data_IF_306134038236
#
_entry.id   IF_306134038236
#
_cell.length_a   1.000
_cell.length_b   1.000
_cell.length_c   1.000
_cell.angle_alpha   90.00
_cell.angle_beta   90.00
_cell.angle_gamma   90.00
#
_symmetry.space_group_name_H-M   'P 1'
#
loop_
_entity.id
_entity.type
_entity.pdbx_description
1 polymer ?
#
# COMPACT_ATOMS: atom_id res chain seq x y z
N UNK A 1 2.33 6.42 -7.68
CA UNK A 1 1.46 5.50 -6.30
C UNK A 1 -0.21 5.96 -6.03
N UNK A 2 -0.52 5.39 -4.93
CA UNK A 2 -1.75 6.15 -4.30
C UNK A 2 -1.68 5.80 -2.98
N UNK A 3 -1.92 6.58 -2.15
CA UNK A 3 -3.00 6.92 -0.44
C UNK A 3 -3.71 6.65 -0.54
N UNK A 4 -3.80 5.16 0.44
CA UNK A 4 -5.57 4.62 0.89
C UNK A 4 -5.39 5.15 2.38
N UNK A 5 -6.48 5.35 2.90
CA UNK A 5 -7.14 5.42 3.92
C UNK A 5 -8.23 4.32 4.67
N UNK A 6 -7.55 3.28 5.62
CA UNK A 6 -8.21 2.09 6.24
C UNK A 6 -8.88 2.89 7.44
N UNK A 7 -10.30 2.46 7.46
CA UNK A 7 -11.06 2.08 8.80
C UNK A 7 -11.00 0.80 9.35
N UNK A 8 -10.58 0.58 10.23
CA UNK A 8 -10.25 -0.30 10.82
C UNK A 8 -11.45 -0.67 11.98
N UNK A 9 -12.35 -1.96 12.38
CA UNK A 9 -13.35 -2.13 12.81
C UNK A 9 -13.50 -1.45 14.15
N UNK A 10 -12.08 -1.33 15.24
CA UNK A 10 -12.04 -0.36 15.76
C UNK A 10 -12.44 1.33 16.02
N UNK A 11 -12.18 1.62 14.97
CA UNK A 11 -12.65 2.70 14.42
C UNK A 11 -11.44 3.72 14.11
N UNK A 12 -10.33 2.86 14.31
CA UNK A 12 -9.26 3.14 14.47
C UNK A 12 -8.86 3.94 12.88
N UNK A 13 -7.77 4.50 12.42
CA UNK A 13 -7.71 5.10 11.15
C UNK A 13 -6.31 5.11 10.93
N UNK A 14 -6.26 4.57 9.79
CA UNK A 14 -4.74 4.06 9.28
C UNK A 14 -4.51 4.21 7.49
N UNK A 15 -3.19 4.71 7.09
CA UNK A 15 -3.08 4.70 6.26
C UNK A 15 -1.96 3.63 5.27
N UNK A 16 -1.78 3.50 4.17
CA UNK A 16 -0.66 2.46 3.55
C UNK A 16 -0.21 3.15 1.93
N UNK A 17 0.66 3.26 1.69
CA UNK A 17 0.80 3.46 0.03
C UNK A 17 0.61 2.61 -0.77
N UNK A 18 -0.23 2.22 -1.87
CA UNK A 18 -0.82 1.16 -3.28
C UNK A 18 -0.23 1.63 -4.26
N UNK A 19 0.66 0.81 -4.90
CA UNK A 19 1.51 1.04 -6.21
C UNK A 19 1.19 -0.22 -7.14
N UNK A 20 0.91 -0.64 -8.52
CA UNK A 20 1.50 -2.02 -9.24
C UNK A 20 2.57 -2.23 -9.64
N UNK A 21 3.03 -3.63 -10.08
CA UNK A 21 4.23 -4.00 -10.83
C UNK A 21 4.56 -2.94 -11.75
N UNK A 22 4.00 -3.15 -12.51
CA UNK A 22 3.99 -1.60 -13.66
C UNK A 22 4.40 -0.24 -13.60
N UNK A 23 3.95 0.40 -12.64
CA UNK A 23 3.93 1.43 -11.87
C UNK A 23 5.17 1.71 -11.01
N UNK A 24 5.84 0.60 -10.55
CA UNK A 24 7.25 0.31 -9.74
C UNK A 24 8.34 0.23 -10.84
N UNK A 25 8.32 -0.18 -12.13
CA UNK A 25 8.38 -0.68 -13.68
C UNK A 25 9.06 0.75 -14.08
N UNK A 26 7.87 1.27 -14.15
CA UNK A 26 7.92 2.44 -15.02
C UNK A 26 8.85 3.55 -13.94
N UNK A 27 9.06 3.23 -12.87
CA UNK A 27 9.51 4.35 -11.85
C UNK A 27 11.47 4.33 -12.03
N UNK A 28 11.41 2.86 -12.24
CA UNK A 28 12.84 2.42 -12.22
C UNK A 28 13.48 2.84 -13.65
N UNK A 29 12.26 2.56 -15.09
CA UNK A 29 12.79 3.16 -16.13
C UNK A 29 13.72 4.83 -16.27
N UNK A 30 13.19 5.39 -14.92
CA UNK A 30 14.11 6.88 -15.28
C UNK A 30 15.54 6.45 -14.38
N UNK A 31 16.45 8.01 -15.81
CA UNK A 31 17.47 7.77 -14.73
C UNK A 31 17.36 7.89 -13.28
N UNK A 32 18.04 7.16 -12.45
CA UNK A 32 17.96 7.16 -10.67
C UNK A 32 19.51 7.60 -10.50
N UNK A 33 19.77 8.57 -9.71
CA UNK A 33 20.91 8.64 -8.96
C UNK A 33 21.31 7.62 -8.14
N UNK A 34 20.42 6.90 -7.36
CA UNK A 34 20.52 5.92 -6.08
C UNK A 34 20.05 4.96 -6.61
N UNK A 35 20.41 3.94 -6.93
CA UNK A 35 19.43 2.27 -8.19
C UNK A 35 18.53 1.53 -6.91
N UNK A 36 17.77 2.16 -5.99
CA UNK A 36 16.83 1.66 -5.30
C UNK A 36 16.24 3.04 -4.69
N UNK A 37 15.08 2.35 -3.88
CA UNK A 37 14.15 3.23 -2.88
C UNK A 37 13.66 2.56 -1.84
N UNK A 38 13.71 2.83 -0.62
CA UNK A 38 12.51 2.35 0.69
C UNK A 38 11.47 3.06 0.88
N UNK A 39 10.53 2.20 0.70
CA UNK A 39 9.19 2.83 1.11
C UNK A 39 8.02 1.86 1.95
N UNK A 40 7.86 2.53 3.62
CA UNK A 40 7.56 1.80 4.34
C UNK A 40 5.90 1.52 4.05
N UNK A 41 4.86 0.89 4.70
CA UNK A 41 3.97 0.66 4.44
C UNK A 41 3.39 0.58 3.10
N UNK A 42 4.03 0.05 2.27
CA UNK A 42 3.71 0.30 0.77
C UNK A 42 3.09 -1.60 -0.01
N UNK A 43 2.15 -1.84 -0.10
CA UNK A 43 1.44 -2.70 -0.81
C UNK A 43 1.94 -2.74 -1.98
N UNK A 44 1.61 -4.05 -2.64
CA UNK A 44 1.73 -3.87 -3.71
C UNK A 44 0.88 -4.84 -4.59
N UNK A 45 -0.31 -4.05 -5.64
CA UNK A 45 -1.24 -4.60 -5.74
C UNK A 45 -1.18 -4.96 -7.49
N UNK A 46 -2.36 -6.16 -8.05
CA UNK A 46 -2.38 -5.95 -9.17
C UNK A 46 -2.50 -4.82 -10.14
N UNK A 47 -3.95 -4.17 -9.52
CA UNK A 47 -4.29 -2.85 -10.17
C UNK A 47 -4.49 -2.27 -9.10
N UNK A 48 -4.96 -0.72 -9.03
CA UNK A 48 -4.97 -0.24 -8.60
C UNK A 48 -6.66 0.53 -8.62
N UNK A 49 -7.51 -0.67 -8.99
CA UNK A 49 -8.71 -0.92 -9.43
C UNK A 49 -9.40 -1.13 -7.37
N UNK A 50 -10.65 0.23 -7.06
CA UNK A 50 -11.52 -0.09 -6.19
C UNK A 50 -11.16 -1.66 -5.26
N UNK A 51 -11.74 -2.59 -6.51
CA UNK A 51 -11.97 -4.24 -6.22
C UNK A 51 -11.05 -5.23 -5.54
N UNK A 52 -9.80 -4.76 -6.69
CA UNK A 52 -8.44 -5.32 -5.98
C UNK A 52 -7.70 -4.78 -5.35
N UNK A 53 -8.35 -3.49 -4.57
CA UNK A 53 -7.39 -2.96 -3.63
C UNK A 53 -8.48 -3.37 -2.34
N UNK A 54 -9.84 -3.18 -2.46
CA UNK A 54 -10.62 -3.94 -1.28
C UNK A 54 -10.58 -5.71 -1.05
N UNK A 55 -9.91 -6.35 -2.31
CA UNK A 55 -9.79 -7.31 -1.94
C UNK A 55 -8.20 -8.03 -1.25
N UNK A 56 -7.11 -7.21 -1.46
CA UNK A 56 -6.03 -7.38 -0.91
C UNK A 56 -5.97 -7.41 0.52
N UNK A 57 -6.74 -6.25 0.89
CA UNK A 57 -6.67 -5.37 2.20
C UNK A 57 -7.87 -6.43 2.89
N UNK A 58 -8.60 -6.56 2.69
CA UNK A 58 -9.70 -7.98 3.24
C UNK A 58 -8.27 -9.35 3.89
N UNK A 59 -7.42 -9.73 2.16
CA UNK A 59 -7.02 -10.85 2.49
C UNK A 59 -5.59 -10.20 3.65
N UNK A 60 -5.12 -8.96 3.61
CA UNK A 60 -4.24 -9.33 4.56
C UNK A 60 -5.22 -8.54 6.26
N UNK A 61 -6.37 -8.51 6.26
CA UNK A 61 -7.13 -8.10 7.58
C UNK A 61 -6.99 -9.63 7.98
N UNK A 62 -7.05 -10.32 7.27
CA UNK A 62 -7.56 -11.78 7.47
C UNK A 62 -6.57 -13.01 8.02
N UNK A 63 -5.74 -12.16 7.73
CA UNK A 63 -4.00 -13.22 8.33
C UNK A 63 -3.18 -12.11 8.81
N UNK A 64 -3.87 -11.06 9.61
CA UNK A 64 -3.74 -10.35 10.90
C UNK A 64 -2.25 -8.84 10.61
N UNK A 65 -2.00 -9.40 9.00
CA UNK A 65 -0.98 -8.47 8.42
C UNK A 65 -1.37 -6.88 8.20
N UNK A 66 -2.37 -6.63 7.78
CA UNK A 66 -3.00 -5.33 7.90
C UNK A 66 -2.78 -4.13 8.68
N UNK A 67 -2.32 -4.73 10.03
CA UNK A 67 -1.55 -3.67 10.64
C UNK A 67 -0.41 -3.53 10.43
N UNK A 68 0.39 -3.87 9.88
CA UNK A 68 2.22 -3.99 9.66
C UNK A 68 2.14 -3.43 8.38
N UNK A 69 1.14 -3.67 7.60
CA UNK A 69 1.47 -2.80 6.34
C UNK A 69 0.62 -1.35 6.31
N UNK A 70 0.18 -1.09 7.30
CA UNK A 70 -0.29 0.06 7.50
C UNK A 70 0.37 1.56 8.62
N UNK A 71 0.08 2.11 8.82
CA UNK A 71 0.33 3.29 9.68
C UNK A 71 -0.82 4.00 10.27
N UNK A 72 -0.13 4.12 11.58
CA UNK A 72 -1.72 4.89 12.18
C UNK A 72 -1.44 6.15 11.57
N UNK A 73 -2.86 6.71 11.67
CA UNK A 73 -3.00 8.55 11.86
C UNK A 73 -2.36 8.72 13.40
N UNK A 74 -1.09 9.35 13.22
CA UNK A 74 -0.85 10.23 14.73
C UNK A 74 -1.61 11.55 14.62
N UNK A 75 -2.37 12.00 15.31
CA UNK A 75 -3.44 13.09 15.77
C UNK A 75 -1.92 14.04 16.46
#
# INVERSE_FOLDING_TARGET
MVEVTLTFSDGSKRWSLVTTPRKLLNYFKKEMEIPGLNIKHLIIAKTIDHDDIEKILKYLEANDELTEASKAFEC
#
